data_IF_532871254222
#
_entry.id   IF_532871254222
#
_cell.length_a   1.000
_cell.length_b   1.000
_cell.length_c   1.000
_cell.angle_alpha   90.00
_cell.angle_beta   90.00
_cell.angle_gamma   90.00
#
_symmetry.space_group_name_H-M   'P 1'
#
loop_
_entity.id
_entity.type
_entity.pdbx_description
1 polymer ?
#
# COMPACT_ATOMS: atom_id res chain seq x y z
N UNK A 1 -34.91 0.46 1.73
CA UNK A 1 -35.06 -0.54 2.61
C UNK A 1 -33.48 -0.19 2.97
N UNK A 2 -33.31 -0.08 4.53
CA UNK A 2 -31.98 0.95 4.92
C UNK A 2 -32.13 -0.83 5.62
N UNK A 3 -31.36 -1.65 5.08
CA UNK A 3 -30.72 -3.13 6.06
C UNK A 3 -29.62 -2.69 7.16
N UNK A 4 -29.96 -2.45 8.23
CA UNK A 4 -29.43 -2.52 9.29
C UNK A 4 -28.81 -3.57 9.98
N UNK A 5 -27.24 -4.24 10.35
CA UNK A 5 -27.07 -5.12 10.83
C UNK A 5 -27.37 -5.08 12.13
N UNK A 6 -27.92 -5.93 13.01
CA UNK A 6 -28.87 -6.11 14.30
C UNK A 6 -27.36 -6.14 15.07
N UNK A 7 -27.58 -6.21 16.07
CA UNK A 7 -26.73 -5.82 17.44
C UNK A 7 -26.14 -7.75 17.58
N UNK A 8 -26.85 -8.48 17.76
CA UNK A 8 -26.21 -9.90 17.66
C UNK A 8 -26.02 -10.30 16.53
N UNK A 9 -26.68 -10.21 15.06
CA UNK A 9 -25.84 -10.43 13.84
C UNK A 9 -23.75 -9.73 13.94
N UNK A 10 -24.16 -8.64 14.38
CA UNK A 10 -22.63 -8.10 14.75
C UNK A 10 -21.96 -8.97 15.41
N UNK A 11 -22.37 -9.04 16.37
CA UNK A 11 -21.35 -9.73 17.50
C UNK A 11 -21.59 -11.38 17.01
N UNK A 12 -22.01 -12.08 16.46
CA UNK A 12 -22.05 -12.90 15.92
C UNK A 12 -20.72 -13.26 13.92
N UNK A 13 -20.92 -12.18 13.58
CA UNK A 13 -19.66 -11.82 12.37
C UNK A 13 -18.33 -11.07 13.19
N UNK A 14 -18.44 -10.48 14.34
CA UNK A 14 -17.60 -10.52 15.14
C UNK A 14 -16.26 -11.49 15.42
N UNK A 15 -17.44 -12.49 16.30
CA UNK A 15 -16.54 -13.84 16.91
C UNK A 15 -15.95 -14.15 15.64
N UNK A 16 -16.95 -14.66 14.43
CA UNK A 16 -16.05 -15.39 13.56
C UNK A 16 -14.86 -14.24 13.15
N UNK A 17 -14.87 -13.55 12.69
CA UNK A 17 -13.70 -13.06 12.29
C UNK A 17 -12.39 -12.94 13.32
N UNK A 18 -13.13 -12.91 14.63
CA UNK A 18 -12.18 -13.05 15.33
C UNK A 18 -11.25 -14.29 15.85
N UNK A 19 -11.70 -15.33 14.99
CA UNK A 19 -11.20 -16.56 15.21
C UNK A 19 -10.49 -17.38 14.06
N UNK A 20 -11.39 -16.70 12.51
CA UNK A 20 -10.93 -17.37 11.32
C UNK A 20 -10.00 -16.06 10.82
N UNK A 21 -10.45 -14.72 10.78
CA UNK A 21 -9.29 -13.80 10.47
C UNK A 21 -8.14 -13.98 9.92
N UNK A 22 -7.55 -13.27 8.85
CA UNK A 22 -6.24 -12.89 9.53
C UNK A 22 -5.85 -11.94 10.66
N UNK A 23 -4.23 -11.78 11.29
CA UNK A 23 -4.39 -11.05 11.91
C UNK A 23 -4.86 -9.47 11.59
N UNK A 24 -4.01 -9.54 10.38
CA UNK A 24 -4.53 -8.09 10.00
C UNK A 24 -5.63 -7.52 9.72
N UNK A 25 -7.30 -8.78 9.62
CA UNK A 25 -7.82 -7.77 9.71
C UNK A 25 -8.98 -8.16 11.06
N UNK A 26 -8.12 -8.90 11.80
CA UNK A 26 -9.05 -8.79 13.22
C UNK A 26 -8.33 -7.30 13.54
N UNK A 27 -7.05 -6.73 13.52
CA UNK A 27 -6.18 -5.29 13.95
C UNK A 27 -7.17 -4.37 13.01
N UNK A 28 -7.54 -4.82 11.59
CA UNK A 28 -8.19 -3.38 11.17
C UNK A 28 -9.70 -3.51 11.63
N UNK A 29 -10.53 -4.77 12.01
CA UNK A 29 -11.79 -4.65 12.64
C UNK A 29 -11.88 -3.99 14.24
N UNK A 30 -10.77 -4.09 14.68
CA UNK A 30 -10.48 -3.45 16.23
C UNK A 30 -10.60 -1.80 15.91
N UNK A 31 -9.61 -1.53 14.75
CA UNK A 31 -9.80 -0.16 14.29
C UNK A 31 -10.83 0.68 14.28
N UNK A 32 -11.61 -0.21 13.47
CA UNK A 32 -12.63 0.31 13.02
C UNK A 32 -14.15 0.19 14.20
N UNK A 33 -14.10 -0.46 15.01
CA UNK A 33 -15.55 -0.44 15.80
C UNK A 33 -15.06 -0.82 17.05
N UNK A 34 -13.65 -1.39 17.35
CA UNK A 34 -13.45 -1.10 18.78
C UNK A 34 -12.44 -0.21 19.85
N UNK A 35 -12.49 0.51 18.75
CA UNK A 35 -11.32 2.06 19.36
C UNK A 35 -9.71 1.45 19.47
N UNK A 36 -9.82 0.65 18.64
CA UNK A 36 -8.19 0.15 18.11
C UNK A 36 -7.36 1.23 17.61
N UNK A 37 -6.27 1.13 17.78
CA UNK A 37 -5.18 2.31 17.41
C UNK A 37 -4.59 2.25 16.22
N UNK A 38 -4.04 3.26 15.15
CA UNK A 38 -3.50 2.95 14.58
C UNK A 38 -2.32 2.79 14.28
N UNK A 39 -1.59 2.66 15.17
CA UNK A 39 -0.23 2.43 15.31
C UNK A 39 -0.38 0.75 15.33
N UNK A 40 -1.17 0.12 16.04
CA UNK A 40 -1.38 -1.65 16.17
C UNK A 40 -1.67 -1.96 14.48
N UNK A 41 -2.31 -1.13 13.99
CA UNK A 41 -2.75 -2.10 12.68
C UNK A 41 -1.44 -1.65 11.67
N UNK A 42 -0.56 -0.58 11.90
CA UNK A 42 1.20 -0.16 11.36
C UNK A 42 1.66 -1.02 11.90
N UNK A 43 2.09 -1.72 13.37
CA UNK A 43 2.53 -2.93 13.36
C UNK A 43 3.13 -3.88 13.20
N UNK A 44 1.04 -4.33 12.33
CA UNK A 44 0.98 -5.46 12.35
C UNK A 44 1.19 -5.73 10.70
N UNK A 45 1.15 -4.21 10.04
CA UNK A 45 1.73 -4.59 8.38
C UNK A 45 2.92 -4.56 8.70
N UNK A 46 3.93 -4.34 9.22
CA UNK A 46 5.01 -4.96 9.05
C UNK A 46 6.11 -5.94 9.01
N UNK A 47 4.96 -7.11 9.70
CA UNK A 47 5.21 -8.42 9.44
C UNK A 47 4.96 -8.69 7.63
N UNK A 48 4.10 -8.18 6.90
CA UNK A 48 3.91 -8.37 5.88
C UNK A 48 4.91 -7.87 5.00
N UNK A 49 5.98 -6.74 5.33
CA UNK A 49 6.90 -5.90 4.68
C UNK A 49 8.03 -6.76 4.41
N UNK A 50 8.77 -6.47 3.17
CA UNK A 50 9.96 -7.59 2.46
C UNK A 50 10.97 -6.30 2.96
N UNK A 51 11.96 -6.86 3.36
CA UNK A 51 13.62 -6.43 2.79
C UNK A 51 13.49 -4.96 2.02
N UNK A 52 12.96 -5.29 1.03
CA UNK A 52 13.04 -4.41 0.24
C UNK A 52 11.87 -3.30 0.30
N UNK A 53 11.12 -3.70 0.95
CA UNK A 53 10.10 -2.81 1.32
C UNK A 53 8.67 -2.71 0.51
N UNK A 54 8.48 -3.98 -0.37
CA UNK A 54 7.55 -4.24 -0.60
C UNK A 54 6.27 -5.16 -0.03
N UNK A 55 5.15 -5.50 -0.11
CA UNK A 55 4.52 -6.11 0.59
C UNK A 55 3.92 -7.36 0.14
N UNK A 56 4.50 -8.61 1.12
CA UNK A 56 3.92 -10.35 0.23
C UNK A 56 2.53 -10.28 1.31
N UNK A 57 1.95 -11.47 0.72
CA UNK A 57 0.89 -12.52 1.48
C UNK A 57 0.20 -11.21 2.27
N UNK A 58 -0.34 -10.58 1.39
CA UNK A 58 -1.87 -9.22 1.87
C UNK A 58 -3.01 -9.99 1.99
N UNK A 59 -3.07 -10.44 0.46
CA UNK A 59 -4.40 -11.27 -0.24
C UNK A 59 -4.06 -12.68 -0.60
N UNK A 60 -4.19 -12.91 -2.07
CA UNK A 60 -3.86 -14.44 -3.22
C UNK A 60 -2.53 -14.39 -3.30
N UNK A 61 -1.87 -13.63 -2.23
CA UNK A 61 -0.05 -13.29 -2.95
C UNK A 61 1.17 -14.44 -2.31
N UNK A 62 2.02 -14.20 -2.62
CA UNK A 62 3.00 -15.33 -2.71
C UNK A 62 3.80 -15.13 -0.81
N UNK A 63 3.88 -16.09 -0.07
CA UNK A 63 4.13 -16.55 1.15
C UNK A 63 5.34 -15.45 1.72
N UNK A 64 6.39 -15.55 0.49
CA UNK A 64 7.70 -15.04 0.50
C UNK A 64 8.21 -13.41 -0.49
N UNK A 65 7.45 -13.55 -1.58
CA UNK A 65 7.95 -12.28 -2.91
C UNK A 65 7.34 -11.38 -2.41
N UNK A 66 7.42 -10.31 -2.34
CA UNK A 66 7.14 -8.86 -2.38
C UNK A 66 5.85 -8.83 -3.60
N UNK A 67 5.35 -8.03 -3.88
CA UNK A 67 4.59 -7.49 -5.50
C UNK A 67 3.75 -6.57 -4.98
N UNK A 68 3.35 -5.88 -6.28
CA UNK A 68 2.66 -4.42 -6.32
C UNK A 68 1.65 -4.51 -5.87
N UNK A 69 0.68 -5.61 -6.05
CA UNK A 69 -0.98 -6.47 -5.85
C UNK A 69 -1.02 -6.18 -3.87
N UNK A 70 -0.39 -6.85 -3.42
CA UNK A 70 -0.17 -6.95 -1.71
C UNK A 70 0.70 -5.14 -1.39
N UNK A 71 1.79 -4.60 -2.21
CA UNK A 71 1.91 -3.38 -1.77
C UNK A 71 0.74 -2.21 -1.56
N UNK A 72 -0.44 -2.33 -3.08
CA UNK A 72 -0.71 -1.89 -3.12
C UNK A 72 -2.42 -1.64 -1.97
N UNK A 73 -2.68 -2.86 -1.55
CA UNK A 73 -3.52 -3.70 -0.66
C UNK A 73 -2.99 -2.92 0.81
N UNK A 74 -1.83 -2.90 1.16
CA UNK A 74 -0.88 -2.91 2.27
C UNK A 74 -1.06 -0.68 2.12
N UNK A 75 -1.32 -0.56 1.56
CA UNK A 75 -1.19 1.10 1.01
C UNK A 75 -2.33 1.50 1.51
N UNK A 76 -3.75 0.96 0.91
CA UNK A 76 -4.84 1.15 1.40
C UNK A 76 -5.27 0.74 2.90
N UNK A 77 -4.23 -0.02 3.72
CA UNK A 77 -4.73 0.30 4.53
C UNK A 77 -3.76 1.57 5.88
N UNK A 78 -2.74 1.67 4.94
CA UNK A 78 -1.52 2.45 5.53
C UNK A 78 -2.41 3.95 5.44
N UNK A 79 -3.19 4.24 4.40
CA UNK A 79 -4.01 5.65 4.05
C UNK A 79 -5.02 5.48 4.77
N UNK A 80 -5.50 4.48 4.90
CA UNK A 80 -7.50 4.57 5.80
C UNK A 80 -6.78 4.32 7.13
N UNK A 81 -5.59 3.92 7.99
CA UNK A 81 -5.67 4.43 9.34
C UNK A 81 -4.57 5.54 9.58
N UNK A 82 -4.34 6.59 8.52
CA UNK A 82 -3.63 8.07 8.54
C UNK A 82 -2.46 7.33 8.58
N UNK A 83 -1.48 6.51 8.22
CA UNK A 83 0.13 6.35 8.31
C UNK A 83 0.29 7.59 7.52
N UNK A 84 2.04 8.31 7.75
CA UNK A 84 2.39 9.51 7.10
C UNK A 84 3.75 9.55 7.02
N UNK A 85 4.53 10.30 6.34
CA UNK A 85 5.42 10.09 5.65
C UNK A 85 6.92 10.25 6.68
N UNK A 86 6.05 10.16 8.01
CA UNK A 86 7.16 9.76 8.94
C UNK A 86 7.27 8.39 9.22
N UNK A 87 6.45 7.39 8.85
CA UNK A 87 6.50 6.12 9.20
C UNK A 87 7.42 5.47 8.47
N UNK A 88 8.50 4.37 8.72
CA UNK A 88 9.08 4.11 7.95
C UNK A 88 8.74 3.27 7.18
N UNK A 89 7.66 2.14 7.76
CA UNK A 89 7.31 1.41 6.55
C UNK A 89 6.25 1.63 5.72
N UNK A 90 5.75 3.14 5.68
CA UNK A 90 5.59 4.34 4.09
C UNK A 90 6.59 4.48 3.81
N UNK A 91 8.02 5.05 4.13
CA UNK A 91 9.03 5.49 3.65
C UNK A 91 9.68 4.38 2.94
N UNK A 92 9.93 2.88 3.47
CA UNK A 92 10.29 1.71 2.73
C UNK A 92 9.03 1.60 1.63
N UNK A 93 7.82 1.26 1.81
CA UNK A 93 7.24 1.22 0.45
C UNK A 93 6.78 1.93 -0.73
N UNK A 94 7.25 3.78 -0.56
CA UNK A 94 7.65 4.51 -1.22
C UNK A 94 8.77 4.21 -2.14
N UNK A 95 9.65 3.65 -1.78
CA UNK A 95 10.82 3.23 -2.40
C UNK A 95 10.86 2.00 -2.89
N UNK A 96 10.08 1.28 -2.76
CA UNK A 96 9.83 -0.22 -3.27
C UNK A 96 8.79 0.37 -4.58
N UNK A 97 7.57 1.19 -4.62
CA UNK A 97 7.06 1.90 -5.61
C UNK A 97 7.97 2.29 -6.41
N UNK A 98 8.93 3.27 -6.04
CA UNK A 98 9.62 4.17 -7.39
C UNK A 98 10.54 3.15 -7.89
N UNK A 99 11.35 2.08 -7.31
CA UNK A 99 12.12 1.27 -7.53
C UNK A 99 11.88 0.24 -8.26
N UNK A 100 10.41 -0.17 -7.86
CA UNK A 100 10.19 -1.09 -9.11
C UNK A 100 9.12 -0.74 -10.21
N UNK A 101 8.97 0.16 -10.84
CA UNK A 101 8.06 0.74 -11.82
C UNK A 101 9.10 -0.09 -13.22
N UNK A 102 8.14 -0.28 -14.09
CA UNK A 102 8.80 -1.15 -15.27
C UNK A 102 8.87 0.29 -16.05
N UNK A 103 9.59 0.33 -16.90
CA UNK A 103 9.64 1.39 -17.59
C UNK A 103 9.85 1.10 -19.39
N UNK A 104 10.21 -0.37 -19.55
CA UNK A 104 9.43 -0.90 -20.91
C UNK A 104 7.78 -1.22 -21.01
N UNK A 105 7.82 -1.66 -20.27
CA UNK A 105 6.13 -1.87 -20.07
C UNK A 105 5.17 -0.59 -19.36
N UNK A 106 5.64 0.17 -18.85
CA UNK A 106 5.25 1.17 -18.38
C UNK A 106 4.06 0.53 -17.39
N UNK A 107 4.58 0.13 -16.17
CA UNK A 107 3.28 -0.29 -15.18
C UNK A 107 4.65 -1.12 -14.31
N UNK A 108 3.99 -1.32 -13.17
CA UNK A 108 3.80 -1.62 -11.66
C UNK A 108 3.52 -3.48 -11.94
N UNK A 109 4.09 -4.59 -11.85
CA UNK A 109 3.90 -5.59 -12.07
C UNK A 109 3.13 -6.31 -10.78
N UNK A 110 1.78 -6.62 -11.09
CA UNK A 110 0.38 -6.89 -10.02
C UNK A 110 1.07 -8.20 -9.39
N UNK A 111 1.89 -9.39 -9.61
CA UNK A 111 2.97 -10.47 -9.85
C UNK A 111 4.07 -10.36 -9.88
N UNK A 112 4.90 -11.48 -9.28
CA UNK A 112 6.53 -11.02 -9.06
C UNK A 112 6.79 -11.74 -10.81
N UNK A 113 5.94 -12.25 -11.71
CA UNK A 113 6.73 -13.56 -12.55
C UNK A 113 4.88 -13.07 -13.44
N UNK A 114 4.77 -11.67 -13.48
CA UNK A 114 3.83 -11.05 -14.64
C UNK A 114 4.92 -10.29 -15.66
N UNK A 115 4.48 -10.53 -17.43
CA UNK A 115 5.09 -9.81 -18.32
C UNK A 115 4.36 -9.42 -19.35
N UNK A 116 2.80 -9.32 -18.37
CA UNK A 116 1.90 -8.65 -19.62
C UNK A 116 1.66 -7.56 -19.74
N UNK A 117 1.27 -6.54 -20.33
CA UNK A 117 0.79 -5.00 -19.97
C UNK A 117 -0.69 -5.24 -19.61
N UNK A 118 -1.57 -6.16 -19.77
CA UNK A 118 -2.92 -6.13 -20.08
C UNK A 118 -3.62 -6.20 -18.97
N UNK A 119 -4.56 -5.27 -18.60
CA UNK A 119 -5.38 -4.60 -18.13
C UNK A 119 -6.23 -5.27 -16.87
N UNK A 120 -5.93 -6.38 -16.70
CA UNK A 120 -6.78 -7.25 -15.53
C UNK A 120 -6.79 -6.90 -14.22
N UNK A 121 -5.26 -6.29 -13.84
CA UNK A 121 -4.96 -6.47 -12.28
C UNK A 121 -4.30 -4.79 -12.09
N UNK A 122 -4.82 -3.94 -13.18
CA UNK A 122 -4.03 -2.33 -12.89
C UNK A 122 -3.94 -1.83 -11.61
N UNK A 123 -3.54 -2.18 -10.49
CA UNK A 123 -2.90 -1.29 -9.70
C UNK A 123 -2.32 -0.52 -9.30
N UNK A 124 -1.90 0.46 -10.97
CA UNK A 124 -0.82 0.83 -11.43
C UNK A 124 -1.84 2.94 -10.59
N UNK A 125 -3.48 2.96 -10.95
CA UNK A 125 -4.03 4.05 -10.71
C UNK A 125 -3.78 4.26 -8.88
N UNK A 126 -4.09 2.71 -8.19
CA UNK A 126 -3.67 2.95 -6.71
C UNK A 126 -2.42 3.28 -6.82
N UNK A 127 -1.16 2.76 -7.11
CA UNK A 127 0.11 3.41 -6.73
C UNK A 127 0.63 4.93 -7.22
N UNK A 128 -0.18 4.86 -8.38
CA UNK A 128 0.31 6.55 -8.57
C UNK A 128 -0.73 7.55 -7.82
N UNK A 129 -1.20 7.01 -6.96
CA UNK A 129 -2.49 7.76 -5.73
C UNK A 129 -1.63 7.82 -4.86
N UNK A 130 -1.22 6.65 -4.51
CA UNK A 130 -0.09 6.60 -3.31
C UNK A 130 1.26 7.47 -3.31
N UNK A 131 1.74 7.80 -4.46
CA UNK A 131 2.93 8.74 -4.31
C UNK A 131 2.17 9.98 -4.79
N UNK A 132 1.09 10.53 -4.91
CA UNK A 132 1.06 11.48 -4.95
C UNK A 132 0.56 11.77 -3.52
N UNK A 133 -0.05 10.92 -2.91
CA UNK A 133 -0.40 11.20 -1.29
C UNK A 133 0.39 11.51 -0.58
N UNK A 134 1.79 10.43 -0.34
CA UNK A 134 3.18 10.36 -0.13
C UNK A 134 4.13 11.44 -0.69
N UNK A 135 3.64 12.40 -1.66
CA UNK A 135 4.70 13.33 -2.23
C UNK A 135 5.64 13.56 -2.13
N UNK A 136 6.04 13.92 -0.53
CA UNK A 136 7.25 14.74 -0.32
C UNK A 136 8.11 13.71 -0.47
N UNK A 137 8.03 12.05 -0.09
CA UNK A 137 8.60 11.06 0.11
C UNK A 137 9.14 10.87 -1.28
N UNK A 138 8.58 11.24 -2.59
CA UNK A 138 9.20 11.11 -3.72
C UNK A 138 9.96 12.10 -4.25
N UNK A 139 9.95 13.73 -3.85
CA UNK A 139 10.77 14.65 -4.36
C UNK A 139 11.95 14.53 -3.49
N UNK A 140 11.79 13.68 -2.43
CA UNK A 140 13.27 13.32 -1.64
C UNK A 140 14.31 12.49 -2.58
N UNK A 141 13.47 11.08 -2.10
CA UNK A 141 13.93 10.48 -4.01
C UNK A 141 14.21 10.37 -4.77
N UNK A 142 13.89 11.61 -5.76
CA UNK A 142 14.23 12.23 -7.00
C UNK A 142 15.65 12.70 -7.12
N UNK A 143 15.32 13.77 -5.81
CA UNK A 143 16.56 14.35 -5.50
C UNK A 143 17.53 14.08 -5.08
N UNK A 144 17.58 12.47 -4.50
CA UNK A 144 18.83 11.68 -4.31
C UNK A 144 19.50 10.90 -5.65
N UNK A 145 18.77 10.71 -6.31
CA UNK A 145 18.82 9.76 -7.62
C UNK A 145 19.20 10.94 -8.64
N UNK A 146 19.22 11.90 -8.95
CA UNK A 146 19.34 12.93 -9.86
C UNK A 146 20.12 14.20 -8.31
N UNK A 147 21.45 14.05 -8.06
CA UNK A 147 22.05 15.27 -7.34
C UNK A 147 22.68 15.64 -8.37
N UNK A 148 22.08 17.32 -8.04
CA UNK A 148 22.23 18.03 -9.37
C UNK A 148 23.17 18.78 -9.63
N UNK A 149 23.90 18.15 -10.84
CA UNK A 149 25.20 18.87 -11.29
C UNK A 149 24.64 19.51 -12.61
N UNK A 150 23.26 19.65 -12.98
CA UNK A 150 22.49 20.01 -14.07
C UNK A 150 21.16 20.64 -13.65
N UNK A 151 20.98 21.94 -13.43
CA UNK A 151 19.78 22.88 -12.85
C UNK A 151 18.61 22.38 -13.15
N UNK A 152 17.50 22.15 -12.01
CA UNK A 152 16.53 22.11 -12.77
C UNK A 152 15.73 23.52 -13.04
N UNK A 153 15.91 23.67 -14.34
CA UNK A 153 15.15 24.61 -14.91
C UNK A 153 14.36 23.70 -15.84
N UNK A 154 13.38 23.83 -16.59
CA UNK A 154 12.79 23.31 -17.52
C UNK A 154 11.78 22.42 -17.50
N UNK A 155 10.89 22.01 -16.28
CA UNK A 155 9.89 20.45 -16.85
C UNK A 155 8.92 21.15 -16.04
N UNK A 156 8.20 22.45 -16.51
CA UNK A 156 6.95 23.22 -16.16
C UNK A 156 6.41 23.44 -17.24
N UNK A 157 6.57 23.19 -18.18
CA UNK A 157 6.17 23.93 -19.58
C UNK A 157 5.03 22.47 -20.23
N UNK A 158 4.72 21.60 -20.03
CA UNK A 158 4.13 20.24 -21.14
C UNK A 158 3.04 19.63 -19.82
N UNK A 159 2.25 20.53 -18.82
CA UNK A 159 0.69 20.33 -18.74
C UNK A 159 0.16 21.78 -18.83
N UNK A 160 -0.81 21.76 -19.94
CA UNK A 160 -1.57 22.34 -20.31
C UNK A 160 -2.60 22.22 -21.40
#
# INVERSE_FOLDING_TARGET
>A
MNKILSLENFQRERKYLMINGKNIEQDLFRFHFENGSPQEVISKLQEYQGKDGGFRNMGEGHSIITNGMDTSMAFQYLSEVGATSNDEIVQKGIQYIIGTYDYELNCWHARPNETSQYWLDNLCAELVGYLYEYRELVQVTLKKCYPTSYGFSDYHSNFR
#
